data_IF_741006957588
#
_entry.id   IF_741006957588
#
_cell.length_a   1.000
_cell.length_b   1.000
_cell.length_c   1.000
_cell.angle_alpha   90.00
_cell.angle_beta   90.00
_cell.angle_gamma   90.00
#
_symmetry.space_group_name_H-M   'P 1'
#
loop_
_entity.id
_entity.type
_entity.pdbx_description
1 polymer ?
#
# COMPACT_ATOMS: atom_id res chain seq x y z
N UNK A 1 7.02 -24.13 6.80
CA UNK A 1 7.97 -23.63 5.64
C UNK A 1 7.38 -22.25 5.49
N UNK A 2 8.31 -21.48 5.34
CA UNK A 2 8.32 -20.40 5.11
C UNK A 2 7.95 -19.61 3.50
N UNK A 3 7.73 -18.36 3.23
CA UNK A 3 7.34 -17.63 2.12
C UNK A 3 7.29 -16.17 2.63
N UNK A 4 8.08 -15.48 1.40
CA UNK A 4 7.62 -13.68 1.31
C UNK A 4 9.30 -13.42 0.64
N UNK A 5 9.46 -12.49 0.69
CA UNK A 5 10.56 -11.63 -0.34
C UNK A 5 12.17 -11.74 0.57
N UNK A 6 12.05 -12.02 1.90
CA UNK A 6 12.67 -12.16 2.80
C UNK A 6 12.87 -13.34 3.88
N UNK A 7 11.93 -14.65 3.31
CA UNK A 7 11.24 -15.43 4.10
C UNK A 7 10.40 -15.40 5.70
N UNK A 8 10.26 -14.24 5.54
CA UNK A 8 9.30 -13.85 6.82
C UNK A 8 8.35 -14.17 7.44
N UNK A 9 7.27 -14.93 5.78
CA UNK A 9 6.14 -15.73 6.19
C UNK A 9 6.15 -16.85 6.45
N UNK A 10 6.36 -17.76 7.97
CA UNK A 10 6.10 -19.02 8.10
C UNK A 10 4.63 -19.07 7.52
N UNK A 11 4.21 -20.29 6.98
CA UNK A 11 3.35 -21.22 6.51
C UNK A 11 2.52 -22.21 7.21
N UNK A 12 2.90 -21.47 8.63
CA UNK A 12 2.08 -22.29 9.63
C UNK A 12 1.59 -21.30 10.15
N UNK A 13 1.31 -20.06 9.22
CA UNK A 13 1.05 -18.49 9.74
C UNK A 13 -0.13 -18.21 10.62
N UNK A 14 -1.12 -19.22 10.96
CA UNK A 14 -2.43 -19.04 11.60
C UNK A 14 -1.67 -19.32 13.25
N UNK A 15 -1.01 -20.20 13.65
CA UNK A 15 -0.84 -20.21 14.81
C UNK A 15 -1.88 -20.95 15.62
N UNK A 16 -2.31 -20.61 16.72
CA UNK A 16 -3.51 -20.78 17.34
C UNK A 16 -5.05 -19.97 16.98
N UNK A 17 -4.44 -19.13 16.19
CA UNK A 17 -6.01 -18.14 15.80
C UNK A 17 -6.83 -18.93 15.00
N UNK A 18 -7.77 -18.83 15.57
CA UNK A 18 -9.04 -19.91 15.09
C UNK A 18 -10.03 -18.58 14.56
N UNK A 19 -10.24 -18.43 13.09
CA UNK A 19 -11.22 -18.02 12.77
C UNK A 19 -12.72 -18.58 12.77
N UNK A 20 -13.55 -18.10 13.07
CA UNK A 20 -14.65 -18.57 13.42
C UNK A 20 -15.81 -17.78 11.97
N UNK A 21 -17.25 -18.51 12.24
CA UNK A 21 -18.25 -18.20 11.41
C UNK A 21 -17.82 -18.12 9.93
N UNK A 22 -16.81 -18.79 9.34
CA UNK A 22 -16.44 -18.89 7.87
C UNK A 22 -15.36 -17.34 7.34
N UNK A 23 -14.77 -16.84 8.47
CA UNK A 23 -13.52 -16.39 8.40
C UNK A 23 -12.44 -16.76 7.76
N UNK A 24 -11.98 -16.21 7.18
CA UNK A 24 -10.06 -16.54 6.49
C UNK A 24 -9.41 -16.30 7.23
N UNK A 25 -8.14 -16.71 7.92
CA UNK A 25 -7.25 -16.87 8.33
C UNK A 25 -6.17 -16.34 7.19
N UNK A 26 -5.81 -15.07 7.15
CA UNK A 26 -4.51 -14.33 6.45
C UNK A 26 -3.38 -13.96 7.51
N UNK A 27 -2.17 -14.72 6.72
CA UNK A 27 -0.61 -14.53 7.28
C UNK A 27 -0.73 -13.15 7.55
N UNK A 28 0.44 -12.43 8.00
CA UNK A 28 0.82 -10.70 7.78
C UNK A 28 1.81 -11.05 8.61
N UNK A 29 2.97 -9.47 7.80
CA UNK A 29 4.41 -9.71 8.66
C UNK A 29 4.24 -9.12 10.00
N UNK A 30 3.32 -8.96 10.78
CA UNK A 30 3.53 -8.55 12.05
C UNK A 30 2.40 -9.77 12.89
N UNK A 31 1.47 -10.07 12.86
CA UNK A 31 0.76 -11.15 13.08
C UNK A 31 -0.67 -11.61 12.06
N UNK A 32 -0.80 -12.84 12.50
CA UNK A 32 -2.03 -13.45 11.63
C UNK A 32 -3.18 -12.49 11.96
N UNK A 33 -4.05 -12.83 10.84
CA UNK A 33 -5.36 -11.84 11.35
C UNK A 33 -6.29 -12.39 10.47
N UNK A 34 -7.95 -12.72 10.97
CA UNK A 34 -9.00 -13.47 10.37
C UNK A 34 -9.69 -12.24 10.04
N UNK A 35 -9.90 -12.53 8.09
CA UNK A 35 -10.62 -11.86 7.34
C UNK A 35 -12.12 -12.26 7.87
N UNK A 36 -13.15 -11.43 8.29
CA UNK A 36 -14.57 -11.61 8.97
C UNK A 36 -15.25 -11.54 7.65
N UNK A 37 -16.46 -12.45 7.94
CA UNK A 37 -17.56 -12.03 6.55
C UNK A 37 -17.92 -10.94 7.21
N UNK A 38 -18.88 -10.05 6.41
CA UNK A 38 -19.90 -9.26 6.69
C UNK A 38 -20.93 -9.88 7.57
N UNK A 39 -21.19 -8.83 8.70
CA UNK A 39 -22.01 -9.32 10.20
C UNK A 39 -21.29 -9.73 10.75
N UNK A 40 -19.53 -9.98 11.03
CA UNK A 40 -18.82 -10.35 12.01
C UNK A 40 -17.75 -9.41 12.13
N UNK A 41 -17.59 -9.42 13.93
CA UNK A 41 -16.10 -8.53 14.26
C UNK A 41 -15.41 -9.21 15.50
N UNK A 42 -14.52 -8.76 15.52
CA UNK A 42 -13.47 -9.56 16.63
C UNK A 42 -12.40 -10.35 15.87
N UNK A 43 -11.62 -10.45 16.69
CA UNK A 43 -9.94 -11.11 16.67
C UNK A 43 -10.35 -12.64 16.15
N UNK A 44 -10.88 -12.78 16.43
CA UNK A 44 -11.60 -14.32 15.86
C UNK A 44 -12.74 -14.58 14.31
N UNK A 45 -13.56 -13.24 14.72
CA UNK A 45 -14.47 -12.94 14.17
C UNK A 45 -15.44 -14.04 14.86
N UNK A 46 -15.64 -13.70 16.18
CA UNK A 46 -16.70 -14.57 17.05
C UNK A 46 -18.28 -13.48 17.47
N UNK A 47 -17.91 -12.16 17.26
CA UNK A 47 -19.36 -11.65 17.52
C UNK A 47 -19.99 -11.07 16.13
N UNK A 48 -21.28 -11.24 16.56
CA UNK A 48 -21.97 -10.76 15.66
C UNK A 48 -21.95 -9.54 15.15
N UNK A 49 -22.42 -9.27 14.83
CA UNK A 49 -22.91 -7.28 14.25
C UNK A 49 -24.12 -7.42 13.60
N UNK A 50 -25.02 -6.90 14.68
CA UNK A 50 -26.22 -6.35 14.18
C UNK A 50 -26.64 -5.58 13.25
N UNK A 51 -25.57 -4.71 13.46
CA UNK A 51 -25.37 -3.30 12.61
C UNK A 51 -24.17 -3.05 11.73
N UNK A 52 -23.93 -2.79 10.69
CA UNK A 52 -22.65 -2.69 10.31
C UNK A 52 -22.08 -1.22 11.07
N UNK A 53 -23.16 -0.57 11.34
CA UNK A 53 -22.44 0.74 12.47
C UNK A 53 -21.94 0.78 13.62
N UNK A 54 -22.23 -0.52 14.24
CA UNK A 54 -22.39 -1.05 15.73
C UNK A 54 -21.57 -0.22 16.50
N UNK A 55 -19.76 -0.57 15.72
CA UNK A 55 -18.65 0.20 16.35
C UNK A 55 -18.19 1.74 15.73
N UNK A 56 -19.15 2.54 14.64
CA UNK A 56 -19.04 3.66 13.91
C UNK A 56 -17.73 2.94 12.72
N UNK A 57 -17.50 2.61 11.84
CA UNK A 57 -16.05 2.63 11.17
C UNK A 57 -15.51 3.41 10.52
N UNK A 58 -16.29 4.56 10.52
CA UNK A 58 -15.49 6.36 10.08
C UNK A 58 -15.04 6.65 10.65
N UNK A 59 -13.90 7.30 10.19
CA UNK A 59 -12.95 8.07 10.86
C UNK A 59 -13.41 9.54 11.17
N UNK A 60 -12.06 9.98 11.73
CA UNK A 60 -11.82 11.75 11.74
C UNK A 60 -13.93 11.89 12.19
N UNK A 61 -14.56 11.82 12.96
CA UNK A 61 -15.92 12.58 13.12
C UNK A 61 -16.57 12.25 12.72
N UNK A 62 -16.54 11.12 11.09
CA UNK A 62 -17.52 10.43 10.65
C UNK A 62 -18.55 9.94 10.86
N UNK A 63 -19.99 10.12 9.92
CA UNK A 63 -20.68 9.38 10.86
C UNK A 63 -21.59 8.49 9.67
N UNK A 64 -21.63 7.39 10.57
CA UNK A 64 -21.91 5.77 9.65
C UNK A 64 -23.52 5.96 9.57
N UNK A 65 -23.96 5.05 8.38
CA UNK A 65 -25.26 5.12 8.01
C UNK A 65 -25.18 3.60 7.35
N UNK A 66 -26.08 2.70 7.96
CA UNK A 66 -26.50 1.09 7.17
C UNK A 66 -27.19 1.57 6.06
N UNK A 67 -26.74 0.89 4.76
CA UNK A 67 -27.40 1.04 3.39
C UNK A 67 -27.71 -0.70 3.34
N UNK A 68 -28.39 -0.73 2.36
CA UNK A 68 -29.15 -2.28 2.03
C UNK A 68 -28.04 -2.95 1.08
N UNK A 69 -26.93 -2.09 0.31
CA UNK A 69 -25.88 -2.46 -0.64
C UNK A 69 -24.91 -2.99 0.27
N UNK A 70 -23.97 -3.34 -0.43
CA UNK A 70 -22.54 -3.80 -0.07
C UNK A 70 -21.80 -2.42 -0.29
N UNK A 71 -21.14 -1.97 0.72
CA UNK A 71 -20.09 -2.92 1.97
C UNK A 71 -21.42 -2.61 3.60
N UNK A 72 -22.72 -2.30 2.64
CA UNK A 72 -23.94 -2.25 3.81
C UNK A 72 -23.80 -1.37 4.62
N UNK A 73 -23.18 -0.52 4.54
CA UNK A 73 -22.87 1.30 5.08
C UNK A 73 -22.10 2.28 4.64
N UNK A 74 -22.39 3.48 4.92
CA UNK A 74 -21.40 4.51 4.25
C UNK A 74 -21.32 5.29 4.98
N UNK A 75 -20.28 5.89 4.63
CA UNK A 75 -19.63 7.10 5.86
C UNK A 75 -20.13 8.63 5.50
N UNK A 76 -20.97 9.56 6.40
CA UNK A 76 -20.80 10.76 6.09
C UNK A 76 -19.58 11.47 6.82
N UNK A 77 -18.68 12.11 6.11
CA UNK A 77 -17.00 12.85 6.51
C UNK A 77 -17.20 14.33 6.68
N UNK A 78 -16.93 14.80 7.50
CA UNK A 78 -16.56 16.39 7.86
C UNK A 78 -16.16 17.12 6.31
N UNK A 79 -16.34 18.43 6.61
CA UNK A 79 -15.08 19.15 5.91
C UNK A 79 -13.79 18.49 5.97
N UNK A 80 -12.49 18.96 5.19
CA UNK A 80 -11.48 18.19 5.04
C UNK A 80 -11.34 17.03 4.89
N UNK A 81 -11.65 16.12 5.25
CA UNK A 81 -11.89 14.53 5.41
C UNK A 81 -13.09 13.84 3.98
N UNK A 82 -12.15 12.93 3.32
CA UNK A 82 -12.74 11.99 2.34
C UNK A 82 -12.45 10.76 2.45
N UNK A 83 -12.50 9.84 1.29
CA UNK A 83 -12.53 8.32 1.31
C UNK A 83 -13.61 7.82 1.79
N UNK A 84 -13.88 6.61 1.49
CA UNK A 84 -15.18 5.93 2.03
C UNK A 84 -15.10 5.70 3.46
N UNK A 85 -14.55 5.66 4.19
CA UNK A 85 -14.52 5.61 5.43
C UNK A 85 -13.49 6.81 6.52
N UNK A 86 -13.72 7.59 5.52
CA UNK A 86 -13.55 9.34 5.95
C UNK A 86 -11.61 10.14 6.55
N UNK A 87 -10.73 8.52 5.65
CA UNK A 87 -9.27 8.50 6.46
C UNK A 87 -8.37 9.43 5.62
N UNK A 88 -9.10 10.07 4.04
CA UNK A 88 -8.48 10.85 3.28
C UNK A 88 -8.41 12.41 3.97
N UNK A 89 -6.96 12.52 3.90
CA UNK A 89 -7.29 14.20 3.90
C UNK A 89 -7.19 15.37 2.58
N UNK A 90 -8.35 16.16 2.55
CA UNK A 90 -8.68 16.08 1.45
C UNK A 90 -9.10 17.48 1.65
N UNK A 91 -8.45 18.68 1.31
CA UNK A 91 -8.59 20.48 2.24
C UNK A 91 -9.61 20.76 0.90
N UNK A 92 -10.11 20.22 0.04
CA UNK A 92 -11.14 21.01 -1.02
C UNK A 92 -12.29 19.77 -0.64
N UNK A 93 -12.59 19.46 -0.31
CA UNK A 93 -13.84 18.47 -0.15
C UNK A 93 -14.54 19.43 1.07
N UNK A 94 -15.83 19.61 0.85
CA UNK A 94 -16.95 20.36 1.74
C UNK A 94 -17.43 19.86 3.02
N UNK A 95 -17.06 18.16 2.74
CA UNK A 95 -17.99 17.45 3.86
C UNK A 95 -19.10 16.70 3.05
N UNK A 96 -19.71 15.38 3.43
CA UNK A 96 -20.78 14.95 2.97
C UNK A 96 -20.47 13.50 2.57
N UNK A 97 -21.21 12.33 1.78
CA UNK A 97 -20.57 11.36 1.70
C UNK A 97 -19.69 11.34 1.23
N UNK A 98 -18.66 10.10 2.05
CA UNK A 98 -17.30 9.85 1.97
C UNK A 98 -17.16 9.26 0.10
N UNK A 99 -16.50 9.71 -0.52
CA UNK A 99 -16.13 8.90 -2.06
C UNK A 99 -15.24 7.81 -2.01
N UNK A 100 -14.95 7.04 -3.52
CA UNK A 100 -14.00 6.73 -3.18
C UNK A 100 -12.76 7.72 -4.10
N UNK A 101 -12.04 7.87 -3.46
CA UNK A 101 -10.90 8.90 -4.29
C UNK A 101 -9.68 8.39 -5.27
N UNK A 102 -10.62 7.94 -6.63
CA UNK A 102 -9.96 7.58 -7.68
C UNK A 102 -8.64 7.95 -7.27
N UNK A 103 -7.56 7.34 -7.58
CA UNK A 103 -6.28 7.97 -7.83
C UNK A 103 -6.35 9.17 -8.88
N UNK A 104 -5.60 10.13 -8.63
CA UNK A 104 -6.15 11.15 -10.16
C UNK A 104 -5.77 10.13 -11.43
N UNK A 105 -6.11 10.39 -12.41
CA UNK A 105 -5.89 10.00 -13.72
C UNK A 105 -4.06 10.14 -13.84
N UNK A 106 -3.62 9.16 -13.86
CA UNK A 106 -2.02 9.17 -13.90
C UNK A 106 -1.92 10.31 -14.69
N UNK A 107 -1.48 11.98 -14.89
CA UNK A 107 -1.08 12.57 -15.62
C UNK A 107 0.25 12.58 -15.55
N UNK A 108 0.58 12.03 -16.72
CA UNK A 108 2.25 11.81 -17.49
C UNK A 108 2.61 13.49 -17.29
N UNK A 109 2.93 13.85 -16.36
CA UNK A 109 3.87 14.88 -16.51
C UNK A 109 5.06 14.58 -17.77
N UNK A 110 5.22 15.30 -18.49
CA UNK A 110 6.39 14.81 -19.32
C UNK A 110 8.03 15.78 -19.33
N UNK A 111 9.11 14.93 -19.19
CA UNK A 111 10.04 15.64 -18.59
C UNK A 111 10.23 16.90 -19.80
N UNK A 112 10.32 18.22 -19.19
CA UNK A 112 11.20 19.37 -20.08
C UNK A 112 12.87 19.12 -20.40
N UNK A 113 13.60 18.32 -19.55
CA UNK A 113 14.33 18.49 -19.96
C UNK A 113 15.02 17.47 -20.66
N UNK A 114 15.21 17.88 -22.08
CA UNK A 114 15.43 17.06 -23.66
C UNK A 114 16.67 16.25 -23.85
N UNK A 115 17.91 16.61 -22.30
CA UNK A 115 19.07 15.31 -22.43
C UNK A 115 18.28 13.79 -21.98
N UNK A 116 17.12 14.00 -21.19
CA UNK A 116 16.95 13.07 -20.19
C UNK A 116 16.33 11.78 -21.43
N UNK A 117 15.85 12.35 -22.70
CA UNK A 117 14.98 11.24 -23.44
C UNK A 117 15.80 10.32 -24.22
N UNK A 118 17.04 10.49 -23.55
CA UNK A 118 18.00 9.37 -24.01
C UNK A 118 19.33 9.07 -22.76
N UNK A 119 18.62 9.41 -21.55
CA UNK A 119 19.36 8.94 -20.64
C UNK A 119 19.20 8.21 -19.40
N UNK A 120 17.41 8.21 -19.29
CA UNK A 120 16.52 7.31 -18.37
C UNK A 120 16.45 6.31 -19.38
N UNK A 121 16.41 5.25 -17.90
CA UNK A 121 16.61 3.57 -18.59
C UNK A 121 18.04 2.89 -18.73
N UNK A 122 18.92 4.01 -18.53
CA UNK A 122 20.17 3.13 -19.07
C UNK A 122 21.52 2.46 -17.92
N UNK A 123 21.16 2.79 -16.43
CA UNK A 123 21.30 2.25 -15.51
C UNK A 123 22.38 3.07 -14.84
N UNK A 124 22.08 4.44 -15.39
CA UNK A 124 23.84 5.25 -15.11
C UNK A 124 22.77 6.52 -14.31
N UNK A 125 22.69 7.00 -12.80
CA UNK A 125 22.05 8.12 -12.42
C UNK A 125 22.56 9.01 -13.35
N UNK A 126 21.89 9.92 -14.15
CA UNK A 126 22.10 11.15 -14.27
C UNK A 126 21.44 12.34 -12.86
N UNK A 127 22.30 12.78 -12.08
CA UNK A 127 21.98 13.62 -11.32
C UNK A 127 21.16 14.46 -11.66
N UNK A 128 21.32 15.53 -13.30
CA UNK A 128 20.34 16.10 -13.85
C UNK A 128 18.81 15.61 -14.04
N UNK A 129 18.42 14.44 -14.52
CA UNK A 129 17.61 13.70 -14.82
C UNK A 129 16.47 13.37 -13.36
N UNK A 130 17.36 13.17 -11.97
CA UNK A 130 16.85 12.52 -11.02
C UNK A 130 15.71 13.26 -10.46
N UNK A 131 14.60 13.90 -11.07
CA UNK A 131 13.33 14.65 -10.54
C UNK A 131 12.00 13.87 -11.18
N UNK A 132 11.46 14.09 -10.37
CA UNK A 132 9.83 13.45 -10.34
C UNK A 132 9.28 13.59 -11.69
N UNK A 133 9.46 14.96 -12.73
CA UNK A 133 8.95 14.74 -13.76
C UNK A 133 9.76 13.69 -14.89
N UNK A 134 11.25 13.70 -14.93
CA UNK A 134 11.95 12.38 -15.67
C UNK A 134 11.88 11.40 -14.92
N UNK A 135 10.92 10.88 -14.03
CA UNK A 135 10.65 9.49 -13.17
C UNK A 135 11.90 8.88 -12.90
N UNK A 136 12.76 10.13 -12.34
CA UNK A 136 13.76 9.54 -11.68
C UNK A 136 15.07 9.10 -12.18
N UNK A 137 14.97 9.95 -13.42
CA UNK A 137 16.21 9.52 -14.23
C UNK A 137 15.66 7.88 -15.42
N UNK A 138 14.39 7.94 -15.12
CA UNK A 138 13.67 6.34 -15.84
C UNK A 138 13.52 5.42 -15.10
N UNK A 139 13.84 5.62 -13.50
CA UNK A 139 14.19 4.85 -12.62
C UNK A 139 16.09 4.60 -12.15
N UNK A 140 16.55 4.79 -13.06
CA UNK A 140 18.09 4.71 -12.57
C UNK A 140 18.63 5.65 -11.27
N UNK A 141 18.04 6.20 -10.90
CA UNK A 141 18.30 6.70 -9.42
C UNK A 141 17.34 6.69 -8.36
N UNK A 142 17.95 6.95 -7.33
CA UNK A 142 17.06 6.86 -6.11
C UNK A 142 16.36 7.83 -5.67
N UNK A 143 15.95 8.05 -4.88
CA UNK A 143 15.72 9.32 -3.72
C UNK A 143 16.75 9.94 -2.93
N UNK A 144 18.04 9.10 -2.78
CA UNK A 144 18.78 9.94 -2.50
C UNK A 144 19.67 9.94 -3.85
N UNK A 145 20.69 10.92 -3.62
CA UNK A 145 21.50 11.74 -4.48
C UNK A 145 22.90 11.09 -4.83
N UNK A 146 23.31 10.33 -5.88
CA UNK A 146 24.38 10.03 -6.01
C UNK A 146 24.74 8.16 -5.44
N UNK A 147 23.35 7.47 -5.85
CA UNK A 147 23.72 5.93 -4.87
C UNK A 147 24.58 5.57 -6.57
N UNK A 148 25.35 4.89 -6.61
CA UNK A 148 26.32 4.40 -7.41
C UNK A 148 25.46 2.72 -7.81
N UNK A 149 25.20 2.19 -6.64
CA UNK A 149 25.13 0.70 -6.72
C UNK A 149 23.33 0.49 -6.75
N UNK A 150 22.08 1.58 -7.23
CA UNK A 150 20.81 1.63 -7.04
C UNK A 150 20.72 0.84 -8.86
N UNK A 151 20.03 0.40 -9.00
CA UNK A 151 19.48 -0.55 -10.02
C UNK A 151 20.73 -0.48 -11.47
N UNK A 152 21.94 -0.83 -10.89
CA UNK A 152 22.88 -1.18 -11.73
C UNK A 152 22.96 -2.65 -12.71
N UNK A 153 22.19 -2.97 -12.48
CA UNK A 153 21.64 -4.50 -12.93
C UNK A 153 22.35 -5.73 -12.01
N UNK A 154 23.21 -5.28 -10.99
CA UNK A 154 23.78 -6.21 -9.82
C UNK A 154 23.18 -5.76 -8.48
N UNK A 155 23.02 -7.35 -7.76
CA UNK A 155 22.87 -7.10 -6.43
C UNK A 155 23.80 -6.86 -5.87
N UNK A 156 24.00 -5.51 -5.03
CA UNK A 156 24.87 -5.19 -4.43
C UNK A 156 24.75 -5.25 -2.86
N UNK A 157 25.40 -5.58 -1.91
CA UNK A 157 24.87 -6.24 -0.49
C UNK A 157 24.88 -4.64 0.22
N UNK A 158 25.42 -3.90 -0.33
CA UNK A 158 25.60 -1.68 0.27
C UNK A 158 24.00 -1.58 0.30
N UNK A 159 23.33 -1.79 -1.39
CA UNK A 159 21.62 -1.35 -1.94
C UNK A 159 20.68 -2.76 -1.66
N UNK A 160 21.22 -4.06 -0.91
CA UNK A 160 20.08 -4.91 -0.71
C UNK A 160 19.16 -4.57 0.45
N UNK A 161 19.03 -3.63 0.66
CA UNK A 161 17.85 -3.33 1.57
C UNK A 161 16.25 -2.53 1.24
N UNK A 162 15.69 -2.66 2.39
CA UNK A 162 13.83 -1.91 1.91
C UNK A 162 14.25 -0.32 1.19
N UNK A 163 15.35 0.67 2.18
CA UNK A 163 15.64 1.60 1.87
C UNK A 163 15.79 2.11 0.88
N UNK A 164 16.63 1.08 -0.31
CA UNK A 164 17.21 1.30 -1.69
C UNK A 164 16.42 0.37 -2.19
N UNK A 165 15.20 -0.30 -2.43
CA UNK A 165 14.59 -0.55 -2.55
C UNK A 165 15.15 -2.28 -3.43
N UNK A 166 15.94 -2.63 -2.70
CA UNK A 166 16.32 -3.86 -2.62
C UNK A 166 17.20 -4.12 -4.15
N UNK A 167 18.03 -2.99 -4.29
CA UNK A 167 18.76 -2.36 -5.29
C UNK A 167 18.18 -1.88 -6.49
N UNK A 168 17.40 -1.40 -6.49
CA UNK A 168 16.74 -0.73 -8.01
C UNK A 168 15.88 -2.43 -8.13
N UNK A 169 15.54 -3.08 -7.28
CA UNK A 169 15.22 -4.45 -7.66
C UNK A 169 15.88 -5.38 -8.44
N UNK A 170 17.20 -5.11 -8.20
CA UNK A 170 18.33 -5.89 -9.22
C UNK A 170 18.75 -7.39 -8.26
N UNK A 171 18.07 -6.94 -6.80
CA UNK A 171 18.28 -8.18 -5.45
C UNK A 171 17.13 -9.13 -5.27
N UNK A 172 16.07 -9.28 -6.30
CA UNK A 172 14.50 -9.90 -6.23
C UNK A 172 15.16 -11.37 -6.69
N UNK A 173 16.06 -11.45 -7.41
CA UNK A 173 16.79 -12.86 -7.38
C UNK A 173 17.21 -13.51 -7.34
N UNK A 174 17.82 -12.71 -5.73
CA UNK A 174 17.65 -13.59 -4.84
C UNK A 174 16.97 -14.19 -3.44
N UNK A 175 15.36 -14.13 -4.45
CA UNK A 175 14.68 -15.32 -3.65
C UNK A 175 14.86 -16.36 -3.91
N UNK A 176 15.75 -16.40 -2.75
CA UNK A 176 16.02 -18.40 -2.06
C UNK A 176 14.54 -19.07 -1.90
N UNK A 177 14.62 -19.96 -2.63
CA UNK A 177 13.45 -20.91 -2.45
C UNK A 177 13.45 -21.31 -0.78
N UNK A 178 12.55 -20.31 0.10
CA UNK A 178 12.12 -20.63 0.80
C UNK A 178 10.98 -22.38 0.76
#
# INVERSE_FOLDING_TARGET
>A
GYSGSSCEYDAQSCGSLRCRNGATCVSGHLSPRCLCPPGFSGHECQTRMDSPCLNNPCYNGGTCQPINDAPFFRCSCPANFNGLLCHILDYSFKGGQGRDIALPPEVEIPCEIAQCEGRGGNAICDTQCNNHECGWDGGDCSLNFDDPYFNDGKCDEQCANAGCLYDGFDCQRLEGQC
#
